data_IF_007829536302
#
_entry.id   IF_007829536302
#
_cell.length_a   1.000
_cell.length_b   1.000
_cell.length_c   1.000
_cell.angle_alpha   90.00
_cell.angle_beta   90.00
_cell.angle_gamma   90.00
#
_symmetry.space_group_name_H-M   'P 1'
#
loop_
_entity.id
_entity.type
_entity.pdbx_description
1 polymer ?
#
# COMPACT_ATOMS: atom_id res chain seq x y z
N UNK A 1 27.47 -75.40 9.08
CA UNK A 1 27.77 -74.23 8.78
C UNK A 1 26.93 -73.67 7.92
N UNK A 2 25.78 -72.56 8.46
CA UNK A 2 24.98 -72.17 7.92
C UNK A 2 25.56 -70.45 7.84
N UNK A 3 25.87 -69.50 6.87
CA UNK A 3 26.78 -68.50 6.88
C UNK A 3 24.69 -67.43 6.48
N UNK A 4 24.18 -67.02 7.33
CA UNK A 4 23.29 -66.23 7.49
C UNK A 4 23.50 -64.47 6.93
N UNK A 5 23.59 -64.33 5.77
CA UNK A 5 23.51 -62.56 5.07
C UNK A 5 22.17 -62.30 5.35
N UNK A 6 22.61 -60.99 6.76
CA UNK A 6 22.01 -59.92 7.05
C UNK A 6 21.63 -58.73 6.12
N UNK A 7 21.09 -58.61 5.32
CA UNK A 7 20.57 -57.73 4.33
C UNK A 7 20.19 -56.10 5.00
N UNK A 8 20.88 -55.38 4.84
CA UNK A 8 20.59 -54.05 5.46
C UNK A 8 20.00 -53.22 4.98
N UNK A 9 18.17 -53.14 4.62
CA UNK A 9 17.80 -52.04 3.91
C UNK A 9 17.92 -50.30 3.89
N UNK A 10 18.71 -50.15 3.83
CA UNK A 10 19.10 -48.61 4.07
C UNK A 10 17.42 -48.00 3.37
N UNK A 11 16.61 -47.34 4.36
CA UNK A 11 15.77 -46.63 3.13
C UNK A 11 15.64 -45.31 3.62
N UNK A 12 16.35 -44.61 1.99
CA UNK A 12 16.87 -43.45 1.98
C UNK A 12 15.17 -42.48 1.90
N UNK A 13 15.29 -42.07 3.32
CA UNK A 13 14.53 -40.85 3.50
C UNK A 13 14.69 -39.43 2.54
N UNK A 14 13.87 -39.47 1.53
CA UNK A 14 13.20 -38.36 0.69
C UNK A 14 13.02 -37.27 1.47
N UNK A 15 13.71 -36.44 2.13
CA UNK A 15 13.13 -34.80 2.44
C UNK A 15 12.82 -34.03 1.09
N UNK A 16 11.74 -34.19 1.07
CA UNK A 16 10.89 -33.57 0.26
C UNK A 16 11.05 -31.97 0.95
N UNK A 17 11.90 -31.09 0.53
CA UNK A 17 12.20 -29.80 0.31
C UNK A 17 10.77 -28.67 0.17
N UNK A 18 9.50 -28.92 0.40
CA UNK A 18 8.82 -27.91 0.12
C UNK A 18 9.35 -26.37 0.25
N UNK A 19 9.41 -25.79 -0.72
CA UNK A 19 10.10 -24.71 -1.19
C UNK A 19 8.84 -23.92 -0.53
N UNK A 20 9.06 -23.21 1.12
CA UNK A 20 7.88 -21.97 1.23
C UNK A 20 8.39 -21.25 0.44
N UNK A 21 7.79 -20.59 -0.58
CA UNK A 21 8.03 -19.19 -0.83
C UNK A 21 7.48 -18.27 0.37
N UNK A 22 9.09 -17.59 1.15
CA UNK A 22 8.09 -16.66 2.39
C UNK A 22 8.10 -15.30 0.91
N UNK A 23 7.21 -15.48 0.97
CA UNK A 23 6.70 -13.88 0.41
C UNK A 23 7.03 -12.84 1.42
N UNK A 24 7.57 -11.62 0.96
CA UNK A 24 8.49 -10.66 1.84
C UNK A 24 7.18 -10.22 2.46
N UNK A 25 7.89 -9.52 3.92
CA UNK A 25 7.30 -8.59 4.57
C UNK A 25 7.91 -6.92 4.09
N UNK A 26 6.98 -6.32 4.20
CA UNK A 26 7.24 -4.78 4.01
C UNK A 26 8.47 -4.51 5.15
N UNK A 27 9.00 -3.52 4.85
CA UNK A 27 10.13 -3.18 5.09
C UNK A 27 9.45 -2.20 6.76
N UNK A 28 10.47 -2.14 7.79
CA UNK A 28 9.69 -1.86 9.22
C UNK A 28 10.02 -0.35 9.18
N UNK A 29 9.43 0.59 9.21
CA UNK A 29 9.97 2.00 9.86
C UNK A 29 8.72 2.43 10.43
N UNK A 30 8.56 2.04 11.62
CA UNK A 30 7.46 2.50 12.26
C UNK A 30 7.88 3.72 12.95
N UNK A 31 6.96 4.47 11.85
CA UNK A 31 7.13 6.26 12.45
C UNK A 31 5.80 6.83 11.87
N UNK A 32 5.44 7.62 11.81
CA UNK A 32 4.18 8.83 11.05
C UNK A 32 4.52 8.56 9.83
N UNK A 33 3.39 7.80 8.90
CA UNK A 33 3.61 7.43 7.76
C UNK A 33 4.39 6.11 7.29
N UNK A 34 4.53 5.60 8.22
CA UNK A 34 5.43 4.37 7.80
C UNK A 34 4.53 2.93 8.68
N UNK A 35 5.15 1.83 8.79
CA UNK A 35 4.62 0.30 8.57
C UNK A 35 5.31 0.02 10.18
N UNK A 36 4.75 -0.62 11.19
CA UNK A 36 5.00 -1.66 12.31
C UNK A 36 5.19 -2.82 12.40
N UNK A 37 6.11 -3.69 12.41
CA UNK A 37 5.91 -4.98 12.44
C UNK A 37 5.93 -5.14 13.63
N UNK A 38 4.96 -6.01 14.30
CA UNK A 38 4.86 -6.10 15.72
C UNK A 38 4.58 -7.67 15.89
N UNK A 39 5.29 -8.42 16.60
CA UNK A 39 5.30 -10.24 16.98
C UNK A 39 3.98 -10.31 17.53
N UNK A 40 3.29 -11.44 17.30
CA UNK A 40 1.90 -12.00 17.55
C UNK A 40 1.96 -13.14 18.77
N UNK A 41 1.29 -13.70 19.64
CA UNK A 41 1.02 -15.41 19.51
C UNK A 41 -0.46 -15.66 18.83
N UNK A 42 -1.15 -14.67 18.54
CA UNK A 42 -2.66 -14.93 17.87
C UNK A 42 -2.91 -14.00 17.21
N UNK A 43 -3.49 -14.63 15.96
CA UNK A 43 -3.88 -13.72 14.93
C UNK A 43 -5.27 -13.20 14.95
N UNK A 44 -6.11 -13.32 16.67
CA UNK A 44 -7.48 -13.17 16.41
C UNK A 44 -7.60 -12.01 17.24
N UNK A 45 -8.60 -11.46 16.16
CA UNK A 45 -9.29 -10.06 16.41
C UNK A 45 -8.10 -8.64 16.87
N UNK A 46 -6.93 -9.00 15.70
CA UNK A 46 -6.12 -7.43 15.95
C UNK A 46 -6.31 -6.48 15.47
N UNK A 47 -6.44 -5.46 16.33
CA UNK A 47 -6.72 -4.13 16.18
C UNK A 47 -6.52 -2.90 16.21
N UNK A 48 -6.01 -2.10 15.28
CA UNK A 48 -5.68 -0.75 15.96
C UNK A 48 -6.36 0.41 15.46
N UNK A 49 -6.59 1.37 16.75
CA UNK A 49 -7.42 2.29 16.49
C UNK A 49 -8.83 2.15 16.14
N UNK A 50 -9.49 0.59 16.81
CA UNK A 50 -10.91 -0.01 15.95
C UNK A 50 -10.42 -0.71 14.80
N UNK A 51 -9.17 -0.62 14.27
CA UNK A 51 -9.17 -1.01 12.54
C UNK A 51 -9.14 -2.46 12.64
N UNK A 52 -8.94 -3.33 11.75
CA UNK A 52 -8.45 -4.44 11.75
C UNK A 52 -7.03 -4.23 10.89
N UNK A 53 -6.25 -4.90 11.32
CA UNK A 53 -4.70 -4.96 11.02
C UNK A 53 -4.59 -6.32 10.52
N UNK A 54 -3.74 -5.67 9.15
CA UNK A 54 -3.42 -7.13 8.47
C UNK A 54 -2.39 -7.97 9.17
N UNK A 55 -2.64 -9.61 9.46
CA UNK A 55 -1.45 -10.33 10.22
C UNK A 55 -1.40 -11.57 9.32
N UNK A 56 -0.16 -11.72 9.56
CA UNK A 56 0.38 -13.07 8.30
C UNK A 56 1.33 -13.80 9.43
N UNK A 57 1.22 -15.16 9.24
CA UNK A 57 1.76 -16.03 9.48
C UNK A 57 3.35 -16.10 9.58
N UNK A 58 4.38 -16.44 10.64
CA UNK A 58 5.77 -16.19 10.53
C UNK A 58 5.99 -17.60 11.29
N UNK A 59 7.53 -18.16 11.03
CA UNK A 59 7.89 -19.34 11.71
C UNK A 59 8.03 -19.11 13.44
N UNK A 60 7.66 -17.68 13.71
CA UNK A 60 7.93 -17.57 15.76
C UNK A 60 6.16 -17.34 16.00
N UNK A 61 5.12 -18.05 15.02
CA UNK A 61 3.66 -17.29 15.29
C UNK A 61 3.37 -16.24 14.04
N UNK A 62 2.77 -14.97 14.57
CA UNK A 62 2.13 -14.37 13.62
C UNK A 62 2.84 -12.76 13.91
N UNK A 63 2.88 -11.80 12.96
CA UNK A 63 3.26 -10.87 13.10
C UNK A 63 2.11 -9.61 12.12
N UNK A 64 1.62 -8.81 12.99
CA UNK A 64 0.60 -7.65 12.85
C UNK A 64 1.72 -6.53 11.82
N UNK A 65 1.33 -6.42 10.80
CA UNK A 65 1.66 -5.25 9.80
C UNK A 65 0.55 -4.22 9.47
N UNK A 66 1.52 -3.45 10.92
CA UNK A 66 1.04 -1.89 11.15
C UNK A 66 0.68 -0.68 10.07
N UNK A 67 0.06 0.11 9.59
CA UNK A 67 -0.18 0.93 8.85
C UNK A 67 -0.09 1.81 10.04
N UNK A 68 0.96 2.93 9.73
CA UNK A 68 0.56 4.28 10.98
C UNK A 68 0.53 5.67 10.05
N UNK A 69 -0.73 5.99 10.18
CA UNK A 69 -1.18 7.23 9.78
C UNK A 69 -0.27 8.35 9.78
N UNK A 70 0.22 9.32 8.51
CA UNK A 70 1.02 10.39 9.04
C UNK A 70 0.66 11.39 10.39
N UNK A 71 -1.09 11.67 10.61
CA UNK A 71 -1.34 12.80 11.76
C UNK A 71 -1.10 12.28 13.13
N UNK A 72 -0.25 10.86 13.23
CA UNK A 72 0.23 10.52 14.64
C UNK A 72 1.20 10.96 15.30
N UNK A 73 1.38 10.88 16.40
CA UNK A 73 2.18 11.63 16.62
C UNK A 73 2.79 10.55 17.57
N UNK A 74 4.57 10.60 17.44
CA UNK A 74 5.23 9.37 17.97
C UNK A 74 4.79 9.23 19.20
N UNK A 75 5.60 8.10 19.88
CA UNK A 75 5.49 7.35 21.50
C UNK A 75 4.93 6.10 21.28
N UNK A 76 4.65 5.96 22.57
CA UNK A 76 4.14 4.14 22.39
C UNK A 76 2.98 3.72 22.50
N UNK A 77 2.66 3.33 21.43
CA UNK A 77 1.09 2.72 20.66
C UNK A 77 0.86 1.04 21.61
N UNK A 78 -0.42 0.82 20.81
CA UNK A 78 -0.84 -0.45 21.29
C UNK A 78 -1.71 -1.13 20.12
N UNK A 79 -1.86 -2.15 19.71
CA UNK A 79 -2.60 -3.40 18.88
C UNK A 79 -3.51 -3.84 20.21
N UNK A 80 -5.30 -3.89 20.09
CA UNK A 80 -5.57 -4.82 20.75
C UNK A 80 -5.70 -5.81 20.25
N UNK A 81 -6.08 -6.92 21.09
CA UNK A 81 -6.17 -9.09 20.56
C UNK A 81 -6.92 -9.40 21.33
N UNK A 82 -7.23 -10.83 20.64
CA UNK A 82 -8.25 -11.48 21.70
C UNK A 82 -7.56 -12.10 22.96
N UNK A 83 -6.14 -11.44 23.16
CA UNK A 83 -5.33 -12.22 24.43
C UNK A 83 -4.88 -11.01 25.54
N UNK A 84 -5.22 -9.72 24.87
CA UNK A 84 -5.18 -8.35 25.25
C UNK A 84 -4.11 -7.41 24.91
N UNK A 85 -3.35 -6.33 24.94
CA UNK A 85 -3.14 -5.59 24.52
C UNK A 85 -1.13 -5.71 24.43
N UNK A 86 -1.12 -5.63 23.09
CA UNK A 86 0.85 -5.73 22.64
C UNK A 86 0.90 -4.41 21.90
N UNK A 87 2.43 -4.22 22.96
CA UNK A 87 2.25 -2.60 22.80
C UNK A 87 3.83 -2.38 21.51
N UNK A 88 3.83 -1.22 20.94
CA UNK A 88 4.73 -0.93 19.80
C UNK A 88 4.82 0.38 19.76
N UNK A 89 6.50 0.96 19.32
CA UNK A 89 6.70 2.15 19.90
C UNK A 89 6.66 2.81 18.16
N UNK A 90 5.91 4.19 18.54
CA UNK A 90 6.62 4.69 17.08
C UNK A 90 7.76 6.13 17.14
N UNK A 91 8.74 5.73 16.48
CA UNK A 91 9.78 6.71 16.35
C UNK A 91 9.73 8.22 15.91
N UNK A 92 9.74 9.05 15.93
CA UNK A 92 9.77 10.39 15.07
C UNK A 92 10.24 10.93 13.84
N UNK A 93 9.78 10.92 12.85
CA UNK A 93 10.45 11.50 11.40
C UNK A 93 9.56 12.68 11.36
N UNK A 94 10.93 13.70 10.75
CA UNK A 94 10.48 14.89 9.88
C UNK A 94 10.36 14.95 8.59
N UNK A 95 9.50 15.09 8.10
CA UNK A 95 9.31 15.80 6.64
C UNK A 95 9.52 16.65 5.86
N UNK A 96 10.38 16.41 4.97
CA UNK A 96 10.67 18.00 4.43
C UNK A 96 9.43 18.55 3.58
N UNK A 97 9.44 20.05 3.47
CA UNK A 97 8.48 20.78 2.87
C UNK A 97 8.86 21.15 1.43
N UNK A 98 7.73 20.84 0.19
CA UNK A 98 7.44 21.08 -0.98
C UNK A 98 6.66 22.22 -1.09
N UNK A 99 6.95 22.91 -1.77
CA UNK A 99 6.38 24.40 -2.21
C UNK A 99 6.57 24.31 -4.17
N UNK A 100 4.86 24.31 -4.47
CA UNK A 100 4.48 23.82 -5.60
C UNK A 100 3.22 25.30 -5.93
N UNK A 101 3.30 25.50 -7.41
CA UNK A 101 2.47 26.45 -8.04
C UNK A 101 1.60 25.40 -8.49
N UNK A 102 0.46 25.82 -8.69
CA UNK A 102 -0.63 25.17 -9.83
C UNK A 102 -1.30 26.25 -10.49
N UNK A 103 -1.08 26.12 -11.39
CA UNK A 103 -1.80 27.08 -12.27
C UNK A 103 -3.01 26.84 -12.19
N UNK A 104 -4.23 25.86 -12.54
CA UNK A 104 -5.12 25.89 -12.26
C UNK A 104 -5.77 26.31 -10.72
N UNK A 105 -6.39 27.42 -10.16
CA UNK A 105 -6.19 28.21 -9.14
C UNK A 105 -7.70 26.93 -8.35
N UNK A 106 -8.81 26.61 -9.45
CA UNK A 106 -9.77 25.69 -8.66
C UNK A 106 -9.59 25.02 -7.77
N UNK A 107 -8.22 23.92 -8.54
CA UNK A 107 -7.88 22.55 -8.31
C UNK A 107 -6.86 22.94 -6.69
N UNK A 108 -6.71 24.31 -6.53
CA UNK A 108 -6.32 24.55 -5.21
C UNK A 108 -7.36 25.11 -4.28
N UNK A 109 -8.33 25.98 -4.81
CA UNK A 109 -9.21 26.38 -3.89
C UNK A 109 -10.49 26.03 -4.71
N UNK A 110 -10.96 24.93 -4.51
CA UNK A 110 -12.64 24.55 -5.66
C UNK A 110 -13.67 25.61 -4.91
N UNK A 111 -14.34 25.92 -6.36
CA UNK A 111 -15.73 26.80 -6.08
C UNK A 111 -16.63 25.96 -5.30
N UNK A 112 -17.80 26.38 -4.76
CA UNK A 112 -18.83 26.54 -3.90
C UNK A 112 -19.37 25.09 -4.73
N UNK A 113 -19.32 25.01 -6.22
CA UNK A 113 -20.36 24.14 -6.83
C UNK A 113 -19.49 22.66 -7.47
N UNK A 114 -18.41 23.05 -6.54
CA UNK A 114 -17.45 21.77 -6.60
C UNK A 114 -17.69 20.58 -5.72
N UNK A 115 -18.03 21.40 -4.33
CA UNK A 115 -18.00 20.82 -3.04
C UNK A 115 -18.52 19.61 -2.68
N UNK A 116 -20.06 19.38 -3.59
CA UNK A 116 -20.75 18.55 -3.83
C UNK A 116 -19.98 17.01 -4.35
N UNK A 117 -19.41 17.21 -5.38
CA UNK A 117 -18.49 16.60 -5.85
C UNK A 117 -17.50 15.61 -4.89
N UNK A 118 -16.53 16.68 -4.53
CA UNK A 118 -15.64 16.49 -3.60
C UNK A 118 -15.86 15.97 -2.73
N UNK A 119 -17.39 16.09 -2.29
CA UNK A 119 -17.45 15.30 -0.75
C UNK A 119 -18.19 13.90 -0.93
N UNK A 120 -19.06 13.67 -2.30
CA UNK A 120 -18.77 12.12 -2.43
C UNK A 120 -17.73 11.53 -3.30
N UNK A 121 -17.08 11.89 -3.62
CA UNK A 121 -15.98 11.01 -4.41
C UNK A 121 -14.95 10.86 -2.69
N UNK A 122 -15.30 12.01 -1.80
CA UNK A 122 -14.15 11.73 -0.33
C UNK A 122 -14.92 10.21 0.30
N UNK A 123 -16.17 10.90 0.26
CA UNK A 123 -17.23 9.27 0.94
C UNK A 123 -16.71 8.01 0.12
N UNK A 124 -17.10 8.14 -1.43
CA UNK A 124 -16.52 6.60 -1.80
C UNK A 124 -14.74 5.96 -1.58
N UNK A 125 -13.97 6.95 -1.38
CA UNK A 125 -12.96 7.12 -1.36
C UNK A 125 -12.74 6.27 0.44
N UNK A 126 -13.19 6.74 0.97
CA UNK A 126 -13.33 6.93 2.49
C UNK A 126 -14.23 5.14 2.94
N UNK A 127 -14.80 4.77 1.86
CA UNK A 127 -15.52 3.40 2.10
C UNK A 127 -14.65 2.16 1.68
N UNK A 128 -13.61 2.57 0.49
CA UNK A 128 -12.73 1.86 -0.22
C UNK A 128 -11.09 1.76 1.08
N UNK A 129 -10.81 2.56 1.46
CA UNK A 129 -10.14 2.78 2.61
C UNK A 129 -10.69 1.82 3.22
N UNK A 130 -11.35 1.67 4.04
CA UNK A 130 -12.21 1.15 5.57
C UNK A 130 -12.52 -0.26 5.08
N UNK A 131 -12.29 -0.87 3.52
CA UNK A 131 -12.45 -2.00 3.60
C UNK A 131 -11.37 -2.80 3.60
N UNK A 132 -12.31 -4.38 4.28
CA UNK A 132 -11.18 -5.27 4.91
C UNK A 132 -11.84 -6.75 4.04
N UNK A 133 -11.06 -7.05 2.90
CA UNK A 133 -11.34 -8.34 2.24
C UNK A 133 -10.72 -9.20 3.41
N UNK A 134 -11.21 -10.55 3.56
CA UNK A 134 -10.59 -11.63 4.08
C UNK A 134 -9.92 -11.99 2.87
N UNK A 135 -8.43 -12.25 3.02
CA UNK A 135 -7.49 -13.01 1.80
C UNK A 135 -6.78 -14.30 2.96
N UNK A 136 -6.54 -15.30 3.06
CA UNK A 136 -5.57 -16.06 3.80
C UNK A 136 -3.95 -15.35 3.75
N UNK A 137 -3.69 -14.69 2.54
CA UNK A 137 -2.45 -13.70 2.58
C UNK A 137 -2.57 -13.07 1.72
N UNK A 138 -2.31 -11.41 2.27
CA UNK A 138 -2.18 -10.52 0.94
C UNK A 138 -0.74 -10.85 0.54
N UNK A 139 -0.05 -10.34 -0.53
CA UNK A 139 1.06 -10.23 -1.39
C UNK A 139 1.34 -8.87 -0.74
N UNK A 140 2.70 -8.83 -0.02
CA UNK A 140 3.42 -7.00 0.57
C UNK A 140 4.81 -7.17 -0.53
N UNK A 141 5.27 -8.23 -1.26
CA UNK A 141 6.42 -8.11 -2.31
C UNK A 141 5.53 -7.21 -3.35
N UNK A 142 6.08 -5.62 -3.60
CA UNK A 142 5.78 -5.21 -4.36
C UNK A 142 6.47 -4.55 -6.08
N UNK A 143 6.02 -5.05 -7.15
CA UNK A 143 6.85 -4.57 -7.99
C UNK A 143 6.73 -2.74 -8.11
N UNK A 144 7.64 -1.96 -8.99
CA UNK A 144 7.42 -0.56 -9.07
C UNK A 144 5.85 -0.56 -10.00
N UNK A 145 4.89 0.17 -10.02
CA UNK A 145 3.68 0.00 -10.61
C UNK A 145 3.92 0.84 -12.05
N UNK A 146 5.07 1.46 -12.18
CA UNK A 146 5.51 2.26 -13.97
C UNK A 146 6.83 2.56 -13.91
N UNK A 147 7.68 2.58 -15.01
CA UNK A 147 9.21 3.04 -15.04
C UNK A 147 8.77 4.17 -15.32
N UNK A 148 10.16 5.02 -14.32
CA UNK A 148 10.30 6.29 -13.87
C UNK A 148 10.97 7.01 -12.83
N UNK A 149 11.04 7.75 -12.69
CA UNK A 149 11.81 8.82 -11.43
C UNK A 149 11.05 9.04 -10.40
N UNK A 150 10.95 8.79 -9.23
CA UNK A 150 10.60 9.00 -8.30
C UNK A 150 11.04 10.87 -7.84
N UNK A 151 10.12 11.56 -8.24
CA UNK A 151 9.77 12.53 -8.64
C UNK A 151 9.53 13.67 -7.20
N UNK A 152 8.61 12.90 -6.94
CA UNK A 152 8.11 13.57 -5.22
C UNK A 152 8.05 12.26 -4.24
N UNK A 153 8.23 12.49 -3.13
CA UNK A 153 8.22 11.18 -2.58
C UNK A 153 6.98 11.41 -1.47
N UNK A 154 7.10 9.70 -0.36
CA UNK A 154 5.86 10.53 0.42
C UNK A 154 6.27 11.19 1.89
N UNK A 155 4.82 11.73 2.52
CA UNK A 155 5.04 12.51 3.43
C UNK A 155 5.64 14.19 2.99
N UNK A 156 5.97 14.54 2.24
CA UNK A 156 6.22 16.21 1.81
C UNK A 156 5.33 16.76 2.53
N UNK A 157 5.44 17.26 3.32
CA UNK A 157 4.84 19.04 3.69
C UNK A 157 4.46 19.72 2.48
N UNK A 158 3.12 19.73 2.20
CA UNK A 158 2.54 20.46 0.63
C UNK A 158 2.14 21.77 1.06
N UNK A 159 2.88 23.06 0.77
CA UNK A 159 2.19 24.20 0.29
C UNK A 159 2.07 24.80 -1.40
N UNK A 160 0.77 24.70 -1.46
CA UNK A 160 0.42 25.04 -3.17
C UNK A 160 -0.34 26.03 -2.85
N UNK A 161 0.16 27.21 -3.93
CA UNK A 161 0.11 28.77 -4.03
C UNK A 161 0.05 29.09 -2.79
N UNK A 162 1.39 29.15 -1.74
CA UNK A 162 1.53 29.43 -0.33
C UNK A 162 0.32 29.12 0.57
N UNK A 163 -0.38 28.44 0.21
CA UNK A 163 -1.15 27.66 1.08
C UNK A 163 -0.91 26.23 1.45
N UNK A 164 -0.70 25.99 3.10
CA UNK A 164 -0.64 24.56 3.73
C UNK A 164 -1.62 23.52 3.11
N UNK A 165 -1.39 22.52 2.75
CA UNK A 165 -2.06 21.41 1.92
C UNK A 165 -2.01 20.40 2.86
N UNK A 166 -2.77 18.98 3.04
CA UNK A 166 -2.34 18.02 3.46
C UNK A 166 -1.43 16.90 3.27
N UNK A 167 -0.38 16.48 3.45
CA UNK A 167 0.70 15.97 3.29
C UNK A 167 0.63 14.92 2.46
N UNK A 168 1.55 15.18 1.27
CA UNK A 168 2.13 14.11 0.36
C UNK A 168 1.37 12.20 0.76
N UNK A 169 0.58 12.19 0.40
CA UNK A 169 -0.22 10.56 0.82
C UNK A 169 0.41 9.25 -0.37
N UNK A 170 1.42 9.44 -0.82
CA UNK A 170 1.37 8.21 -2.07
C UNK A 170 3.26 9.10 -2.26
N UNK A 171 3.15 8.35 -3.76
CA UNK A 171 4.81 8.71 -4.15
C UNK A 171 4.33 9.12 -5.73
N UNK A 172 5.24 10.03 -5.90
CA UNK A 172 4.97 10.54 -7.31
C UNK A 172 6.02 10.19 -8.39
N UNK A 173 5.94 9.31 -9.47
CA UNK A 173 7.20 8.49 -10.50
C UNK A 173 6.41 9.54 -11.71
N UNK A 174 7.27 10.73 -12.29
CA UNK A 174 7.32 11.37 -13.20
C UNK A 174 7.91 10.21 -14.55
N UNK A 175 6.74 10.00 -15.62
CA UNK A 175 6.64 9.24 -16.43
C UNK A 175 6.20 10.16 -17.73
N UNK A 176 6.61 9.58 -19.21
CA UNK A 176 5.82 10.22 -19.99
C UNK A 176 4.37 9.83 -19.86
N UNK A 177 3.56 10.78 -20.88
CA UNK A 177 1.87 10.34 -20.94
C UNK A 177 1.88 8.72 -21.83
N UNK A 178 0.93 8.29 -21.50
CA UNK A 178 0.91 7.12 -22.19
C UNK A 178 2.32 5.59 -21.91
N UNK A 179 2.92 5.77 -20.57
CA UNK A 179 3.96 5.08 -20.28
C UNK A 179 2.41 4.02 -19.10
N UNK A 180 3.33 2.82 -19.58
CA UNK A 180 1.81 1.80 -18.92
C UNK A 180 2.10 1.43 -17.41
N UNK A 181 1.01 1.21 -16.67
CA UNK A 181 0.71 1.18 -15.63
C UNK A 181 0.46 -0.07 -15.22
N UNK A 182 1.16 -1.00 -14.12
CA UNK A 182 0.35 -2.35 -14.12
C UNK A 182 0.17 -2.32 -12.45
N UNK A 183 -0.25 -3.45 -11.89
CA UNK A 183 -0.59 -4.18 -10.85
C UNK A 183 0.65 -4.61 -10.14
N UNK A 184 1.53 -4.12 -8.82
CA UNK A 184 2.21 -4.74 -8.39
C UNK A 184 2.19 -5.88 -7.62
N UNK A 185 0.89 -6.13 -7.11
CA UNK A 185 0.84 -7.27 -6.99
C UNK A 185 -0.91 -8.23 -7.34
N UNK A 186 -0.85 -9.05 -7.18
CA UNK A 186 -2.55 -9.50 -7.09
C UNK A 186 -3.51 -9.06 -6.95
N UNK A 187 -4.80 -8.46 -6.97
CA UNK A 187 -5.99 -8.14 -6.24
C UNK A 187 -7.35 -7.78 -6.88
N UNK A 188 -7.70 -6.79 -6.44
CA UNK A 188 -9.54 -7.37 -7.38
C UNK A 188 -9.51 -5.31 -7.29
N UNK A 189 -10.03 -5.15 -8.66
CA UNK A 189 -10.29 -3.99 -8.65
C UNK A 189 -11.75 -3.56 -7.78
N UNK A 190 -11.46 -2.03 -7.09
CA UNK A 190 -12.77 -1.84 -5.87
C UNK A 190 -13.18 -0.43 -6.63
N UNK A 191 -11.98 0.09 -7.44
CA UNK A 191 -13.62 1.62 -7.69
C UNK A 191 -12.20 2.10 -9.21
N UNK A 192 -12.86 2.55 -10.09
CA UNK A 192 -12.35 3.17 -11.20
C UNK A 192 -13.27 4.23 -11.49
N UNK A 193 -12.83 6.24 -12.19
CA UNK A 193 -13.59 6.58 -12.40
C UNK A 193 -12.28 8.12 -12.42
N UNK A 194 -13.34 9.16 -12.89
CA UNK A 194 -12.28 10.27 -12.78
C UNK A 194 -12.80 11.17 -11.57
N UNK A 195 -11.85 11.53 -10.57
CA UNK A 195 -12.30 12.21 -9.59
C UNK A 195 -11.61 13.82 -9.78
N UNK A 196 -12.24 14.51 -8.73
CA UNK A 196 -11.72 16.41 -9.12
C UNK A 196 -10.50 16.39 -8.91
N UNK A 197 -9.40 15.89 -7.79
CA UNK A 197 -8.26 16.18 -7.67
C UNK A 197 -7.37 14.74 -8.48
N UNK A 198 -8.10 13.73 -8.06
CA UNK A 198 -6.51 12.69 -8.31
C UNK A 198 -7.02 12.20 -9.91
N UNK A 199 -7.86 12.90 -10.55
CA UNK A 199 -8.53 12.68 -12.03
C UNK A 199 -8.71 10.99 -12.21
N UNK A 200 -8.35 10.88 -13.63
CA UNK A 200 -8.36 8.86 -13.41
C UNK A 200 -7.75 8.49 -12.66
N UNK A 201 -8.70 7.36 -11.74
CA UNK A 201 -8.15 6.97 -11.13
C UNK A 201 -8.63 5.38 -10.90
N UNK A 202 -7.83 4.64 -10.11
CA UNK A 202 -7.67 3.09 -10.34
C UNK A 202 -7.55 2.37 -8.65
N UNK A 203 -8.60 1.92 -8.05
CA UNK A 203 -8.20 1.33 -6.74
C UNK A 203 -7.77 0.03 -6.81
N UNK A 204 -6.81 -0.76 -6.42
CA UNK A 204 -6.93 -2.33 -6.16
C UNK A 204 -6.81 -2.64 -4.67
N UNK A 205 -7.63 -3.59 -4.20
CA UNK A 205 -7.71 -4.62 -2.97
C UNK A 205 -6.78 -5.39 -3.05
N UNK A 206 -5.69 -5.87 -2.58
CA UNK A 206 -4.59 -6.84 -2.55
C UNK A 206 -5.23 -7.62 -1.01
N UNK A 207 -6.13 -7.32 0.13
CA UNK A 207 -6.68 -7.93 0.93
C UNK A 207 -6.32 -7.51 2.05
N UNK A 208 -6.84 -8.01 3.63
CA UNK A 208 -7.00 -7.70 4.87
C UNK A 208 -6.39 -5.89 4.78
N UNK A 209 -7.45 -5.37 3.78
CA UNK A 209 -7.11 -3.80 4.30
C UNK A 209 -6.01 -2.99 3.62
N UNK A 210 -5.30 -3.99 2.49
CA UNK A 210 -3.97 -3.60 1.51
C UNK A 210 -4.72 -3.08 0.35
N UNK A 211 -4.35 -1.38 0.03
CA UNK A 211 -5.30 -1.20 -0.47
C UNK A 211 -4.16 -0.25 -1.67
N UNK A 212 -4.14 -0.20 -3.15
CA UNK A 212 -3.49 0.65 -3.45
C UNK A 212 -4.27 1.45 -4.48
N UNK A 213 -3.78 2.90 -5.07
CA UNK A 213 -4.39 3.93 -5.45
C UNK A 213 -3.64 4.16 -6.85
N UNK A 214 -4.11 4.69 -8.03
CA UNK A 214 -3.03 5.32 -9.17
C UNK A 214 -4.10 6.28 -9.70
N UNK A 215 -3.47 7.96 -9.20
CA UNK A 215 -4.08 8.77 -10.27
C UNK A 215 -3.65 9.63 -11.39
N UNK A 216 -3.84 9.87 -11.75
CA UNK A 216 -3.99 11.00 -12.66
C UNK A 216 -3.45 10.00 -14.22
N UNK A 217 -4.35 9.04 -14.41
CA UNK A 217 -4.09 8.73 -15.32
C UNK A 217 -4.79 9.06 -16.83
N UNK A 218 -4.11 8.68 -18.09
CA UNK A 218 -4.53 9.24 -19.10
C UNK A 218 -5.60 8.37 -19.87
N UNK A 219 -5.76 7.21 -19.12
CA UNK A 219 -6.73 6.09 -19.91
C UNK A 219 -6.76 4.76 -18.79
N UNK A 220 -7.64 4.51 -18.43
CA UNK A 220 -7.99 3.52 -17.58
C UNK A 220 -8.50 1.93 -18.51
N UNK A 221 -7.60 0.68 -18.19
CA UNK A 221 -7.60 -0.37 -19.04
C UNK A 221 -8.84 -1.50 -18.31
N UNK A 222 -8.93 -1.29 -17.58
CA UNK A 222 -9.78 -2.23 -16.19
C UNK A 222 -11.03 -1.61 -15.81
N UNK A 223 -11.79 -2.86 -15.15
CA UNK A 223 -13.19 -2.26 -14.18
C UNK A 223 -13.41 -3.23 -13.20
N UNK A 224 -14.35 -2.29 -12.25
CA UNK A 224 -14.20 -2.29 -11.04
C UNK A 224 -15.04 -4.13 -10.98
N UNK A 225 -14.61 -5.07 -10.00
CA UNK A 225 -15.05 -6.36 -9.59
C UNK A 225 -13.89 -7.45 -10.53
N UNK A 226 -12.84 -6.81 -11.65
CA UNK A 226 -11.97 -7.47 -11.98
C UNK A 226 -10.98 -7.44 -11.30
N UNK A 227 -10.48 -9.16 -11.45
CA UNK A 227 -9.40 -9.54 -10.39
C UNK A 227 -7.93 -9.22 -11.26
N UNK A 228 -6.69 -8.63 -10.81
CA UNK A 228 -5.70 -8.47 -11.48
C UNK A 228 -4.71 -9.06 -11.09
N UNK A 229 -3.65 -10.07 -11.81
CA UNK A 229 -2.49 -10.46 -11.49
C UNK A 229 -1.16 -9.57 -10.89
N UNK A 230 -0.30 -9.82 -10.80
CA UNK A 230 0.59 -8.97 -10.51
C UNK A 230 1.39 -8.96 -11.87
N UNK A 231 2.15 -7.61 -12.05
CA UNK A 231 2.38 -7.12 -13.64
C UNK A 231 1.19 -7.10 -14.23
N UNK A 232 0.01 -7.12 -14.17
CA UNK A 232 -1.13 -7.03 -15.40
C UNK A 232 -1.35 -5.19 -15.65
N UNK A 233 -1.51 -4.89 -17.03
CA UNK A 233 -2.08 -3.87 -17.53
C UNK A 233 -2.94 -3.51 -16.45
N UNK A 234 -3.17 -2.13 -16.32
CA UNK A 234 -3.80 -1.36 -15.39
C UNK A 234 -4.76 0.33 -16.07
N UNK A 235 -3.62 0.69 -17.07
CA UNK A 235 -3.88 2.09 -17.58
C UNK A 235 -2.62 2.72 -17.86
N UNK A 236 -2.71 3.84 -18.41
CA UNK A 236 -1.32 4.72 -18.37
C UNK A 236 -1.30 5.78 -17.81
N UNK A 237 0.00 6.22 -17.74
CA UNK A 237 0.13 7.72 -16.88
C UNK A 237 -0.36 8.32 -17.88
N UNK A 238 -0.65 9.76 -17.41
CA UNK A 238 -1.26 10.88 -17.79
C UNK A 238 -1.00 11.91 -16.88
N UNK A 239 -2.20 13.31 -17.26
CA UNK A 239 -1.85 14.33 -16.59
C UNK A 239 -3.33 15.23 -16.33
N UNK A 240 -4.36 14.05 -15.88
CA UNK A 240 -5.79 14.23 -15.61
C UNK A 240 -5.58 14.85 -13.95
N UNK A 241 -6.98 15.35 -13.30
CA UNK A 241 -6.62 16.18 -12.29
C UNK A 241 -6.36 17.11 -12.05
N UNK A 242 -5.51 17.41 -10.12
CA UNK A 242 -4.65 18.73 -10.16
C UNK A 242 -2.96 18.05 -10.15
N UNK A 243 -2.25 18.23 -11.07
CA UNK A 243 -0.94 17.89 -11.96
C UNK A 243 -0.01 19.22 -12.28
N UNK A 244 1.23 19.33 -12.16
CA UNK A 244 1.92 20.34 -12.85
C UNK A 244 2.44 19.51 -13.96
N UNK A 245 2.73 18.53 -14.37
CA UNK A 245 3.31 17.43 -15.37
C UNK A 245 2.62 16.46 -15.27
N UNK A 246 3.12 15.72 -16.32
CA UNK A 246 2.87 14.47 -16.78
C UNK A 246 3.74 13.08 -15.54
N UNK A 247 2.71 12.23 -14.77
CA UNK A 247 3.37 11.36 -13.64
C UNK A 247 2.07 10.28 -13.35
N UNK A 248 2.50 9.62 -12.35
CA UNK A 248 1.40 8.55 -11.94
C UNK A 248 2.03 9.30 -10.06
N UNK A 249 0.81 9.60 -9.75
CA UNK A 249 1.09 9.32 -7.97
C UNK A 249 0.42 8.14 -7.65
N UNK A 250 0.80 7.10 -7.19
CA UNK A 250 0.97 6.33 -6.52
C UNK A 250 0.99 5.91 -4.76
N UNK A 251 -0.30 5.62 -4.12
CA UNK A 251 -0.63 5.54 -2.70
C UNK A 251 -0.66 3.95 -2.54
N UNK A 252 -0.26 3.66 -1.19
CA UNK A 252 -0.80 2.39 -0.65
C UNK A 252 -1.35 3.03 1.07
N UNK A 253 -2.35 2.11 1.27
CA UNK A 253 -3.14 2.39 2.22
C UNK A 253 -3.38 0.86 3.11
N UNK A 254 -2.78 0.92 4.48
CA UNK A 254 -2.87 -0.37 5.26
C UNK A 254 -3.51 0.43 6.20
N UNK A 255 -4.38 -0.71 6.70
CA UNK A 255 -5.69 -0.21 7.34
C UNK A 255 -6.29 0.87 7.57
N UNK A 256 -6.43 1.59 6.32
CA UNK A 256 -6.94 3.10 6.09
C UNK A 256 -5.61 3.90 6.17
N UNK A 257 -4.48 3.66 6.71
CA UNK A 257 -3.54 4.82 6.68
C UNK A 257 -2.80 4.54 5.93
N UNK A 258 -2.70 5.92 4.64
CA UNK A 258 -1.60 5.91 3.69
C UNK A 258 -0.30 5.57 4.49
N UNK A 259 0.35 5.00 3.76
CA UNK A 259 2.07 4.60 4.35
C UNK A 259 2.50 4.98 3.09
N UNK A 260 4.11 5.05 3.70
CA UNK A 260 5.34 5.10 2.66
C UNK A 260 5.23 4.17 1.51
N UNK A 261 4.90 3.80 0.52
CA UNK A 261 4.72 3.03 -0.81
C UNK A 261 6.41 2.28 -1.25
N UNK A 262 7.23 3.44 -0.70
CA UNK A 262 8.59 2.19 -0.71
C UNK A 262 9.03 1.28 0.15
N UNK A 263 8.70 1.06 0.94
CA UNK A 263 8.41 0.01 2.02
C UNK A 263 7.98 -1.12 1.36
N UNK A 264 7.65 -1.37 0.55
CA UNK A 264 6.59 -2.52 0.08
C UNK A 264 8.11 -3.05 -1.33
N UNK A 265 8.34 -2.18 -1.83
CA UNK A 265 9.26 -2.13 -2.87
C UNK A 265 10.63 -2.97 -2.31
N UNK A 266 11.02 -3.99 -3.47
CA UNK A 266 12.34 -4.87 -2.74
C UNK A 266 13.77 -3.94 -3.46
N UNK A 267 14.17 -3.91 -2.61
CA UNK A 267 15.61 -3.39 -2.94
C UNK A 267 16.19 -3.29 -3.87
N UNK A 268 16.11 -4.52 -4.51
CA UNK A 268 16.76 -5.03 -5.70
C UNK A 268 16.03 -4.49 -6.96
N UNK A 269 14.77 -3.70 -7.10
CA UNK A 269 14.49 -2.74 -8.02
C UNK A 269 14.17 -1.53 -8.37
N UNK A 270 14.85 -0.96 -7.02
CA UNK A 270 15.06 0.55 -6.93
C UNK A 270 15.92 0.99 -7.24
N UNK A 271 15.35 1.68 -8.76
CA UNK A 271 16.51 2.56 -9.39
C UNK A 271 17.53 3.23 -8.90
#
# INVERSE_FOLDING_TARGET
MMNKNCRVKCLALTLLMIGQCALGLPEHDSVPGGIALVPLTTDKNVMFNGRRVMVNESAEGYIAIVGIPLSRSPGSLHLDTAEGRVRFKVNEKQYEEQRLTIKNNRKVNPYAQDMERITRERKEMDAVFNHFSQVDRADTDFDLPTQGIVSSPFGLRRILNDQPRSPHSGMDIAAPEGTPIISPAPGKIVATGDYFFNGNTVLVDHGQGLITMYCHMSSISVKVGQRVDKGQYLGDVGMTGRVTGAHLHWSVSLNNARVNPALFLNQETTP
#
